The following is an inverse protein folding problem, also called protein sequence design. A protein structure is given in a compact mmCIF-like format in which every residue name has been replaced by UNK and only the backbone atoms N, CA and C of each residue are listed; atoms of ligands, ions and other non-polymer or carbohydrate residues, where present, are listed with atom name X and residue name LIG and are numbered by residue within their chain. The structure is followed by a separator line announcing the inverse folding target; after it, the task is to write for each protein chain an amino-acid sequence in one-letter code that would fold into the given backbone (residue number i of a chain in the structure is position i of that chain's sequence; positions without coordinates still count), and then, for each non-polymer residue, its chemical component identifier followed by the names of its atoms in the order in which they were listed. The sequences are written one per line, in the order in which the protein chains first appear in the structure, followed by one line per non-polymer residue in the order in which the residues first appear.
data_IF_345035452569
#
_entry.id   IF_345035452569
#
_cell.length_a   1.000
_cell.length_b   1.000
_cell.length_c   1.000
_cell.angle_alpha   90.00
_cell.angle_beta   90.00
_cell.angle_gamma   90.00
#
_symmetry.space_group_name_H-M   'P 1'
#
loop_
_entity.id
_entity.type
_entity.pdbx_description
1 polymer ?
#
# COMPACT_ATOMS: atom_id res chain seq x y z
N UNK A 1 3.04 16.69 -20.10
CA UNK A 1 3.54 16.14 -18.76
C UNK A 1 4.93 16.38 -18.77
N UNK A 2 5.07 17.09 -17.36
CA UNK A 2 6.43 17.54 -17.09
C UNK A 2 6.89 16.45 -15.91
N UNK A 3 7.86 16.26 -15.84
CA UNK A 3 8.33 15.57 -14.66
C UNK A 3 9.72 16.25 -14.00
N UNK A 4 9.57 16.39 -12.95
CA UNK A 4 10.24 17.20 -12.13
C UNK A 4 11.05 15.90 -10.57
N UNK A 5 12.27 16.16 -11.05
CA UNK A 5 12.95 15.14 -9.96
C UNK A 5 13.38 15.80 -8.46
N UNK A 6 12.59 15.53 -7.26
CA UNK A 6 12.55 15.49 -6.09
C UNK A 6 14.04 15.26 -5.33
N UNK A 7 14.60 14.17 -5.60
CA UNK A 7 15.38 14.10 -5.12
C UNK A 7 15.03 12.56 -3.69
N UNK A 8 15.95 12.07 -2.69
CA UNK A 8 15.09 11.48 -1.92
C UNK A 8 14.61 12.47 -0.31
N UNK A 9 15.65 13.18 -0.36
CA UNK A 9 15.07 14.15 0.65
C UNK A 9 13.55 15.16 0.75
N UNK A 10 13.62 15.74 -0.39
CA UNK A 10 12.78 16.41 -1.67
C UNK A 10 11.18 15.51 -1.68
N UNK A 11 11.57 14.42 -1.96
CA UNK A 11 10.22 13.68 -1.74
C UNK A 11 9.48 13.26 -0.33
N UNK A 12 10.38 13.30 0.56
CA UNK A 12 9.92 12.70 1.57
C UNK A 12 9.52 14.15 2.34
N UNK A 13 9.67 15.52 2.42
CA UNK A 13 8.80 16.81 2.06
C UNK A 13 7.76 16.48 1.95
N UNK A 14 7.32 16.30 1.13
CA UNK A 14 5.71 15.56 0.18
C UNK A 14 4.91 15.63 1.90
N UNK A 15 5.11 15.55 2.81
CA UNK A 15 4.56 14.76 3.73
C UNK A 15 4.10 15.91 4.95
N UNK A 16 5.11 17.00 4.32
CA UNK A 16 5.45 18.85 5.67
C UNK A 16 4.20 19.35 5.26
N UNK A 17 3.42 20.04 5.99
CA UNK A 17 2.76 20.70 5.62
C UNK A 17 3.48 22.12 4.67
N UNK A 18 2.32 22.36 3.70
CA UNK A 18 3.06 23.88 2.56
C UNK A 18 3.63 23.06 1.27
N UNK A 19 4.16 21.73 1.40
CA UNK A 19 4.94 21.30 0.14
C UNK A 19 4.61 21.68 -0.88
N UNK A 20 2.79 21.00 -0.87
CA UNK A 20 2.07 21.06 -2.53
C UNK A 20 1.70 22.70 -2.63
N UNK A 21 1.67 23.36 -1.71
CA UNK A 21 0.87 24.62 -2.12
C UNK A 21 1.80 25.45 -3.15
N UNK A 22 3.08 25.57 -3.41
CA UNK A 22 3.86 26.13 -5.04
C UNK A 22 3.61 25.37 -5.78
N UNK A 23 3.13 23.78 -5.84
CA UNK A 23 2.79 22.68 -7.21
C UNK A 23 1.03 23.22 -7.37
N UNK A 24 0.43 23.30 -6.45
CA UNK A 24 -1.00 23.89 -6.68
C UNK A 24 -1.11 25.17 -7.30
N UNK A 25 -0.38 25.77 -6.79
CA UNK A 25 0.06 27.47 -7.47
C UNK A 25 0.27 27.28 -9.03
N UNK A 26 1.45 26.23 -9.36
CA UNK A 26 1.94 26.14 -10.73
C UNK A 26 0.84 25.60 -11.82
N UNK A 27 0.07 24.33 -10.56
CA UNK A 27 -1.40 23.74 -11.85
C UNK A 27 -2.96 23.84 -11.05
N UNK A 28 -3.15 25.19 -11.41
CA UNK A 28 -4.68 25.56 -10.73
C UNK A 28 -5.43 24.28 -11.05
N UNK A 29 -6.46 23.76 -10.35
CA UNK A 29 -7.43 22.85 -10.72
C UNK A 29 -7.08 21.41 -10.77
N UNK A 30 -5.71 20.85 -10.55
CA UNK A 30 -5.32 19.59 -10.38
C UNK A 30 -5.66 19.18 -9.10
N UNK A 31 -5.92 18.47 -9.44
CA UNK A 31 -5.97 17.47 -7.87
C UNK A 31 -4.62 16.34 -7.55
N UNK A 32 -4.38 16.63 -6.46
CA UNK A 32 -3.07 15.83 -6.03
C UNK A 32 -2.86 14.62 -5.55
N UNK A 33 -3.07 13.48 -6.33
CA UNK A 33 -2.93 12.06 -6.03
C UNK A 33 -2.03 11.73 -4.63
N UNK A 34 -2.35 11.18 -3.35
CA UNK A 34 -1.64 10.67 -2.66
C UNK A 34 -0.88 9.51 -3.41
N UNK A 35 1.01 9.17 -2.45
CA UNK A 35 1.67 8.35 -3.03
C UNK A 35 0.36 6.42 -2.95
N UNK A 36 0.63 5.79 -4.03
CA UNK A 36 0.02 4.48 -3.73
C UNK A 36 -1.66 4.77 -4.06
N UNK A 37 -2.05 6.10 -4.76
CA UNK A 37 -3.30 6.42 -4.58
C UNK A 37 -3.83 6.17 -3.63
N UNK A 38 -3.28 7.01 -2.94
CA UNK A 38 -4.21 6.68 -1.17
C UNK A 38 -5.69 7.35 -0.88
N UNK A 39 -6.12 6.77 -0.50
CA UNK A 39 -7.57 7.82 -0.04
C UNK A 39 -8.66 6.90 -0.12
N UNK A 40 -10.19 7.19 0.02
CA UNK A 40 -11.02 6.29 -0.54
C UNK A 40 -11.51 6.03 -2.08
N UNK A 41 -11.05 6.98 -3.20
CA UNK A 41 -11.35 6.44 -4.17
C UNK A 41 -10.48 6.02 -4.97
N UNK A 42 -9.21 5.93 -4.48
CA UNK A 42 -8.50 4.76 -4.59
C UNK A 42 -8.42 3.06 -3.73
N UNK A 43 -8.71 2.99 -3.02
CA UNK A 43 -9.51 1.87 -1.89
C UNK A 43 -10.35 1.70 -3.13
N UNK A 44 -12.04 2.21 -3.28
CA UNK A 44 -12.44 1.39 -3.94
C UNK A 44 -11.94 0.91 -5.38
N UNK A 45 -10.87 1.98 -6.46
CA UNK A 45 -10.55 1.08 -7.02
C UNK A 45 -10.02 -0.37 -7.15
N UNK A 46 -9.37 -0.23 -5.99
CA UNK A 46 -8.56 -1.47 -5.61
C UNK A 46 -9.80 -2.37 -5.03
N UNK A 47 -10.83 -2.46 -4.90
CA UNK A 47 -11.69 -3.27 -4.95
C UNK A 47 -11.93 -4.09 -6.18
N UNK A 48 -11.75 -3.85 -7.39
CA UNK A 48 -12.15 -4.30 -8.77
C UNK A 48 -11.20 -5.49 -8.62
N UNK A 49 -10.37 -5.25 -8.21
CA UNK A 49 -9.02 -6.72 -8.46
C UNK A 49 -9.98 -7.73 -7.81
N UNK A 50 -10.38 -8.14 -6.91
CA UNK A 50 -10.76 -9.40 -6.49
C UNK A 50 -12.09 -9.46 -7.07
N UNK A 51 -13.12 -8.45 -7.41
CA UNK A 51 -14.52 -8.70 -8.71
C UNK A 51 -13.53 -8.97 -9.85
N UNK A 52 -12.41 -8.86 -10.39
CA UNK A 52 -12.13 -9.47 -11.29
C UNK A 52 -11.32 -10.44 -11.42
N UNK A 53 -10.91 -10.98 -10.18
CA UNK A 53 -10.51 -12.28 -9.92
C UNK A 53 -11.51 -13.62 -9.76
N UNK A 54 -12.69 -12.91 -8.87
CA UNK A 54 -13.86 -13.76 -8.94
C UNK A 54 -14.17 -14.45 -10.23
N UNK A 55 -14.83 -13.11 -11.44
CA UNK A 55 -14.83 -13.17 -12.37
C UNK A 55 -14.52 -14.31 -13.17
N UNK A 56 -13.32 -14.43 -13.01
CA UNK A 56 -12.59 -15.81 -13.76
C UNK A 56 -12.16 -16.82 -12.82
N UNK A 57 -12.69 -16.72 -11.51
CA UNK A 57 -12.59 -18.53 -11.00
C UNK A 57 -12.39 -19.65 -12.00
N UNK A 58 -13.98 -19.70 -12.32
CA UNK A 58 -14.34 -20.27 -13.14
C UNK A 58 -13.32 -20.96 -14.54
N UNK A 59 -12.70 -20.13 -15.12
CA UNK A 59 -11.44 -20.32 -16.12
C UNK A 59 -10.49 -21.26 -15.56
N UNK A 60 -10.26 -21.60 -14.15
CA UNK A 60 -9.34 -22.12 -13.35
C UNK A 60 -9.81 -23.16 -13.23
N UNK A 61 -11.46 -23.88 -13.46
CA UNK A 61 -12.33 -24.57 -13.13
C UNK A 61 -12.65 -24.43 -11.26
N UNK A 62 -12.00 -23.55 -10.96
CA UNK A 62 -12.28 -23.06 -9.17
C UNK A 62 -13.61 -22.43 -8.89
N UNK A 63 -14.61 -22.97 -7.91
CA UNK A 63 -15.91 -22.26 -7.59
C UNK A 63 -15.41 -21.65 -6.42
N UNK A 64 -14.47 -21.17 -5.68
CA UNK A 64 -13.77 -20.03 -4.15
C UNK A 64 -12.69 -20.02 -4.18
N UNK A 65 -12.06 -19.44 -3.45
CA UNK A 65 -10.94 -19.32 -2.73
C UNK A 65 -10.76 -19.30 -1.09
N UNK A 66 -10.20 -19.47 -0.67
CA UNK A 66 -10.07 -19.64 1.01
C UNK A 66 -9.69 -18.14 1.56
N UNK A 67 -8.96 -16.98 0.73
CA UNK A 67 -8.10 -15.93 1.19
C UNK A 67 -7.31 -15.25 0.26
N UNK A 68 -7.23 -13.96 0.49
CA UNK A 68 -5.84 -12.91 0.04
C UNK A 68 -4.48 -13.10 0.47
N UNK A 69 -3.49 -12.75 -0.26
CA UNK A 69 -2.47 -12.74 0.22
C UNK A 69 -1.75 -11.20 0.08
N UNK A 70 -1.94 -10.43 -0.10
CA UNK A 70 -0.49 -9.14 -0.86
C UNK A 70 0.60 -8.40 0.53
N UNK A 71 1.39 -7.75 -0.52
CA UNK A 71 2.22 -7.47 0.07
C UNK A 71 1.31 -5.63 0.68
N UNK A 72 1.75 -5.22 2.04
CA UNK A 72 1.46 -4.30 1.75
C UNK A 72 2.15 -2.77 2.10
N UNK A 73 2.13 -1.84 1.61
CA UNK A 73 2.70 -0.67 1.18
C UNK A 73 2.45 0.71 1.88
N UNK A 74 1.28 1.27 1.24
CA UNK A 74 0.51 1.92 1.84
C UNK A 74 -0.57 1.53 2.74
N UNK A 75 -0.80 0.44 1.71
CA UNK A 75 -2.01 -0.07 2.73
C UNK A 75 -3.43 0.11 1.56
N UNK A 76 -3.62 0.85 0.83
CA UNK A 76 -4.50 1.27 0.08
C UNK A 76 -5.38 0.24 -0.73
N UNK A 77 -4.51 -0.96 -1.58
CA UNK A 77 -4.93 -1.99 -2.01
C UNK A 77 -5.46 -3.39 -1.18
N UNK A 78 -5.10 -3.40 0.24
CA UNK A 78 -5.07 -4.17 0.72
C UNK A 78 -6.83 -3.84 1.15
N UNK A 79 -6.75 -2.15 1.85
CA UNK A 79 -7.99 -1.38 2.50
C UNK A 79 -9.44 -2.11 1.36
N UNK A 80 -8.58 -1.69 -0.12
CA UNK A 80 -9.78 -2.03 -1.04
C UNK A 80 -10.06 -3.11 -1.41
N UNK A 81 -9.46 -4.28 -1.33
CA UNK A 81 -9.83 -5.90 -1.31
C UNK A 81 -10.37 -6.06 0.06
N UNK A 82 -10.30 -5.27 1.01
CA UNK A 82 -11.06 -5.76 2.50
C UNK A 82 -12.39 -5.34 1.86
N UNK A 83 -12.70 -4.32 1.56
CA UNK A 83 -13.70 -3.29 1.30
C UNK A 83 -14.87 -4.32 0.10
N UNK A 84 -13.96 -5.13 -0.88
CA UNK A 84 -14.56 -5.67 -1.86
C UNK A 84 -15.45 -6.95 -1.13
N UNK A 85 -14.30 -7.82 -0.23
CA UNK A 85 -14.16 -8.92 0.02
C UNK A 85 -16.16 -8.88 1.07
N UNK A 86 -15.90 -7.96 1.79
CA UNK A 86 -17.10 -7.49 2.48
C UNK A 86 -17.04 -8.23 3.73
N UNK A 87 -16.31 -8.69 4.09
CA UNK A 87 -16.28 -10.27 4.94
C UNK A 87 -16.49 -11.82 4.68
N UNK A 88 -16.72 -11.88 3.50
CA UNK A 88 -16.36 -12.98 2.55
C UNK A 88 -15.33 -14.45 2.96
N UNK A 89 -13.78 -13.77 2.67
CA UNK A 89 -12.69 -14.17 3.53
C UNK A 89 -11.77 -13.02 3.36
N UNK A 90 -10.67 -13.93 4.22
CA UNK A 90 -9.77 -12.92 5.18
C UNK A 90 -8.80 -12.72 4.28
N UNK A 91 -8.45 -10.53 4.12
CA UNK A 91 -7.36 -10.22 3.46
C UNK A 91 -5.84 -10.55 4.17
N UNK A 92 -4.83 -10.98 3.87
CA UNK A 92 -3.99 -11.09 4.56
C UNK A 92 -2.38 -9.71 3.98
N UNK A 93 -2.33 -8.99 4.57
CA UNK A 93 -1.02 -7.89 4.17
C UNK A 93 -0.35 -8.26 5.28
N UNK A 94 1.36 -8.82 4.20
CA UNK A 94 2.57 -8.60 4.35
C UNK A 94 3.03 -7.34 4.41
N UNK A 95 3.39 -6.62 5.30
CA UNK A 95 3.64 -5.35 5.13
C UNK A 95 5.01 -5.41 4.94
N UNK A 96 5.37 -4.61 4.17
CA UNK A 96 6.05 -4.22 2.94
C UNK A 96 7.48 -3.24 3.56
N UNK A 97 6.83 -2.45 4.49
CA UNK A 97 7.21 -1.70 5.44
C UNK A 97 7.45 -1.63 6.82
N UNK A 98 7.95 -1.02 7.81
CA UNK A 98 7.20 -1.25 8.95
C UNK A 98 6.46 -0.93 9.45
N UNK A 99 6.24 -2.08 11.28
CA UNK A 99 4.67 -1.69 11.26
C UNK A 99 4.03 -0.52 11.96
N UNK A 100 5.21 0.70 11.85
CA UNK A 100 5.51 1.73 12.59
C UNK A 100 4.97 2.65 11.55
N UNK A 101 4.98 2.53 10.10
CA UNK A 101 4.71 3.20 8.87
C UNK A 101 3.45 3.58 8.49
N UNK A 102 2.61 3.56 9.11
CA UNK A 102 0.92 3.96 9.49
C UNK A 102 0.39 3.24 8.57
N UNK A 103 0.66 1.96 8.27
CA UNK A 103 -0.30 1.00 7.39
C UNK A 103 -1.40 0.40 8.27
N UNK A 104 -1.17 0.01 9.45
CA UNK A 104 -2.74 -0.07 10.34
C UNK A 104 -3.61 0.96 10.31
N UNK A 105 -3.48 2.13 10.32
CA UNK A 105 -3.81 3.02 10.49
C UNK A 105 -4.53 4.01 9.28
N UNK A 106 -4.06 3.47 7.89
CA UNK A 106 -4.20 3.81 6.50
C UNK A 106 -5.48 2.82 6.18
N UNK A 107 -5.07 1.30 6.71
CA UNK A 107 -6.28 0.32 6.32
C UNK A 107 -7.42 0.66 7.61
N UNK A 108 -7.29 0.64 8.74
CA UNK A 108 -8.29 1.39 9.57
C UNK A 108 -9.19 2.20 9.34
N UNK A 109 -8.23 3.36 8.82
CA UNK A 109 -9.41 4.80 8.19
C UNK A 109 -9.78 4.42 7.00
N UNK A 110 -9.41 3.67 6.46
CA UNK A 110 -10.41 3.08 4.87
C UNK A 110 -11.60 2.36 4.93
N UNK A 111 -10.76 0.92 5.49
CA UNK A 111 -11.70 -0.47 5.21
C UNK A 111 -12.42 -1.13 6.50
N UNK A 112 -12.03 -0.03 8.32
CA UNK A 112 -12.59 -0.26 9.19
C UNK A 112 -11.63 -1.36 9.77
N UNK A 113 -11.72 -1.85 11.08
CA UNK A 113 -11.11 -2.51 11.90
C UNK A 113 -11.06 -4.48 11.78
N UNK A 114 -12.06 -4.82 10.70
CA UNK A 114 -12.02 -6.34 10.42
C UNK A 114 -11.95 -6.49 8.70
N UNK A 115 -11.90 -7.96 8.85
CA UNK A 115 -11.73 -8.61 7.55
C UNK A 115 -10.31 -8.74 6.97
N UNK A 116 -9.24 -8.37 7.41
CA UNK A 116 -7.97 -8.72 7.41
C UNK A 116 -7.12 -8.61 8.41
N UNK A 117 -5.92 -9.38 8.37
CA UNK A 117 -4.58 -9.32 9.31
C UNK A 117 -3.24 -9.14 8.64
N UNK A 118 -2.75 -8.30 9.38
CA UNK A 118 -1.52 -7.95 9.03
C UNK A 118 -0.38 -8.36 9.86
N UNK A 119 0.99 -9.08 8.64
CA UNK A 119 1.63 -9.30 9.08
C UNK A 119 3.17 -8.76 8.99
N UNK A 120 4.30 -8.88 10.03
CA UNK A 120 5.26 -8.36 10.26
C UNK A 120 6.47 -9.09 9.08
N UNK A 121 6.16 -8.93 7.90
CA UNK A 121 7.31 -9.40 6.95
C UNK A 121 8.49 -8.41 6.28
N UNK A 122 8.18 -7.18 6.54
CA UNK A 122 9.22 -6.15 6.22
C UNK A 122 10.81 -6.08 6.02
N UNK A 123 11.44 -7.36 7.43
CA UNK A 123 12.76 -7.70 7.28
C UNK A 123 13.98 -6.64 7.38
N UNK A 124 13.38 -5.44 8.09
CA UNK A 124 14.05 -4.11 8.25
C UNK A 124 13.41 -3.12 7.24
N UNK A 125 13.19 -3.40 6.67
CA UNK A 125 12.21 -2.31 5.32
C UNK A 125 13.03 -2.93 3.99
N UNK A 126 11.91 -1.84 3.15
CA UNK A 126 12.02 -2.12 1.48
C UNK A 126 13.50 -1.82 1.48
N UNK A 127 13.58 -2.40 0.20
CA UNK A 127 14.57 -2.53 -0.16
C UNK A 127 15.88 -2.67 0.00
N UNK A 128 16.34 -3.06 1.53
CA UNK A 128 17.41 -3.18 2.34
C UNK A 128 18.11 -4.06 1.48
N UNK A 129 19.69 -4.03 1.21
CA UNK A 129 20.43 -4.83 1.26
C UNK A 129 20.70 -5.18 2.75
N UNK A 130 20.48 -6.66 2.71
CA UNK A 130 21.10 -7.05 3.92
C UNK A 130 22.90 -7.46 3.85
N UNK A 131 23.60 -6.21 4.01
CA UNK A 131 25.14 -6.70 4.11
C UNK A 131 25.23 -7.87 4.90
N UNK A 132 25.67 -8.83 5.00
CA UNK A 132 26.07 -9.58 5.97
C UNK A 132 27.69 -9.39 6.48
N UNK A 133 27.65 -8.51 7.60
CA UNK A 133 29.05 -8.42 8.03
C UNK A 133 29.49 -9.56 8.05
N UNK A 134 30.81 -9.76 7.47
CA UNK A 134 31.99 -10.84 7.56
C UNK A 134 32.28 -11.19 9.02
N UNK A 135 32.66 -12.07 9.57
CA UNK A 135 32.80 -12.20 10.87
C UNK A 135 34.22 -10.89 11.01
N UNK A 136 34.28 -10.15 11.88
CA UNK A 136 34.96 -9.18 12.73
C UNK A 136 36.50 -10.25 12.67
N UNK A 137 37.72 -9.79 11.71
CA UNK A 137 38.44 -10.36 11.32
C UNK A 137 39.60 -9.27 13.15
N UNK A 138 39.98 -9.94 14.16
CA UNK A 138 40.77 -9.89 15.18
C UNK A 138 41.97 -8.63 14.68
N UNK A 139 42.37 -8.02 15.38
CA UNK A 139 43.19 -6.75 14.88
C UNK A 139 44.77 -8.09 15.75
#
# INVERSE_FOLDING_TARGET
MEMHWLGFGGYRNRHEPGFWEPWQARYPGWHCIPEGGGGQAGAQGCGLIVAQCRAQLATLGWTDYDAWWLAAGTGTTLAGMVLEEAGRHVVHGALAVPLDHGVPETVAALAGAHGYQLHDASRGGFARALYRQGPAVPA
#
